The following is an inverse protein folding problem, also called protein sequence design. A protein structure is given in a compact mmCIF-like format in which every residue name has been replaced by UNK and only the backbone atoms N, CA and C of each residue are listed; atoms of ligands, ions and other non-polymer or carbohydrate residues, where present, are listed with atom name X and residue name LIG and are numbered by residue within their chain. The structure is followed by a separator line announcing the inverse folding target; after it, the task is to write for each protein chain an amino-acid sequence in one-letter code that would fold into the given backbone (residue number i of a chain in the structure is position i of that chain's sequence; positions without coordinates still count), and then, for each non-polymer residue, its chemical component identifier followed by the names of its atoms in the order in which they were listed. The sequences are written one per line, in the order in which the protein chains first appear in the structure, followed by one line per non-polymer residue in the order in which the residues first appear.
data_IF_909868384308
#
_entry.id   IF_909868384308
#
_cell.length_a   1.000
_cell.length_b   1.000
_cell.length_c   1.000
_cell.angle_alpha   90.00
_cell.angle_beta   90.00
_cell.angle_gamma   90.00
#
_symmetry.space_group_name_H-M   'P 1'
#
loop_
_entity.id
_entity.type
_entity.pdbx_description
1 polymer ?
#
# COMPACT_ATOMS: atom_id res chain seq x y z
N UNK A 1 15.07 -0.59 3.61
CA UNK A 1 14.97 -0.99 3.96
C UNK A 1 14.12 -1.67 3.41
N UNK A 2 13.27 -0.85 2.50
CA UNK A 2 11.97 -1.38 1.58
C UNK A 2 12.27 -1.81 0.61
N UNK A 3 13.29 -1.51 -0.42
CA UNK A 3 13.82 -2.13 -1.78
C UNK A 3 14.49 -3.61 -0.97
N UNK A 4 14.72 -3.89 -0.11
CA UNK A 4 14.94 -5.44 0.64
C UNK A 4 14.22 -6.22 0.84
N UNK A 5 12.88 -5.57 1.58
CA UNK A 5 12.04 -6.33 1.81
C UNK A 5 10.80 -6.89 -0.01
N UNK A 6 11.09 -5.80 -0.74
CA UNK A 6 10.58 -6.21 -2.10
C UNK A 6 11.12 -6.95 -2.66
N UNK A 7 12.39 -7.47 -2.79
CA UNK A 7 13.48 -8.35 -3.13
C UNK A 7 12.72 -9.84 -2.33
N UNK A 8 13.04 -9.81 -1.29
CA UNK A 8 12.51 -11.28 -0.47
C UNK A 8 11.37 -11.54 -0.83
N UNK A 9 10.36 -10.41 -1.13
CA UNK A 9 8.95 -10.54 -1.45
C UNK A 9 8.72 -11.09 -3.20
N UNK A 10 9.91 -10.86 -3.81
CA UNK A 10 9.42 -11.82 -5.24
C UNK A 10 9.68 -13.53 -5.36
N UNK A 11 9.79 -13.52 -3.80
CA UNK A 11 9.84 -15.47 -4.02
C UNK A 11 8.44 -15.60 -3.10
N UNK A 12 8.13 -14.36 -2.97
CA UNK A 12 6.43 -15.19 -2.26
C UNK A 12 5.34 -15.21 -3.43
N UNK A 13 4.83 -16.38 -3.04
CA UNK A 13 3.72 -16.65 -4.14
C UNK A 13 2.49 -15.45 -4.53
N UNK A 14 2.48 -14.56 -5.41
CA UNK A 14 1.34 -13.78 -5.62
C UNK A 14 -0.12 -14.72 -5.55
N UNK A 15 -0.76 -13.44 -5.34
CA UNK A 15 -1.04 -12.33 -5.42
C UNK A 15 -1.08 -11.70 -3.72
N UNK A 16 -0.28 -10.31 -3.81
CA UNK A 16 -0.05 -9.83 -2.42
C UNK A 16 -0.17 -8.51 -2.50
N UNK A 17 -0.46 -7.79 -1.40
CA UNK A 17 -0.18 -5.93 -1.30
C UNK A 17 0.56 -5.50 -1.01
N UNK A 18 1.29 -4.38 -0.92
CA UNK A 18 2.33 -3.82 -0.46
C UNK A 18 2.05 -2.44 -0.22
N UNK A 19 2.00 -1.77 1.16
CA UNK A 19 1.93 -0.29 1.32
C UNK A 19 2.49 0.14 2.09
N UNK A 20 2.92 1.09 2.06
CA UNK A 20 3.74 2.61 3.41
C UNK A 20 2.60 3.12 3.79
N UNK A 21 2.48 3.62 4.99
CA UNK A 21 1.87 4.05 5.80
C UNK A 21 3.01 4.95 6.57
N UNK A 22 2.64 6.32 5.77
CA UNK A 22 3.41 7.54 7.06
C UNK A 22 2.61 8.55 7.97
N UNK A 23 2.80 8.58 8.80
CA UNK A 23 1.80 9.19 9.82
C UNK A 23 2.62 10.89 10.05
N UNK A 24 1.60 12.09 9.51
CA UNK A 24 2.01 12.95 9.51
C UNK A 24 2.58 13.76 11.38
N UNK A 25 2.08 12.93 11.99
CA UNK A 25 2.23 13.58 13.46
C UNK A 25 3.11 12.61 14.20
N UNK A 26 3.16 11.69 14.04
CA UNK A 26 4.15 10.29 14.26
C UNK A 26 4.88 9.63 13.54
N UNK A 27 5.95 9.86 13.51
CA UNK A 27 6.71 8.80 12.57
C UNK A 27 7.00 7.60 13.10
N UNK A 28 6.86 7.35 14.99
CA UNK A 28 6.82 6.23 15.11
C UNK A 28 6.19 5.03 14.56
N UNK A 29 4.81 5.65 14.32
CA UNK A 29 3.45 4.78 13.37
C UNK A 29 3.69 4.19 12.18
N UNK A 30 5.51 5.07 11.40
CA UNK A 30 5.51 4.87 10.46
C UNK A 30 5.63 3.48 9.79
N UNK A 31 4.90 2.88 9.05
CA UNK A 31 4.97 1.02 8.87
C UNK A 31 4.49 0.65 7.54
N UNK A 32 5.20 -0.63 7.18
CA UNK A 32 4.98 -1.11 5.78
C UNK A 32 4.27 -2.21 6.11
N UNK A 33 3.06 -2.28 5.27
CA UNK A 33 2.38 -3.39 5.48
C UNK A 33 2.55 -4.54 4.50
N UNK A 34 2.55 -5.43 4.40
CA UNK A 34 2.56 -7.43 3.67
C UNK A 34 0.98 -7.72 3.30
N UNK A 35 0.47 -7.54 2.71
CA UNK A 35 -0.95 -8.25 2.86
C UNK A 35 -1.16 -9.13 1.72
N UNK A 36 -1.63 -10.60 2.32
CA UNK A 36 -1.98 -11.93 1.43
C UNK A 36 -3.23 -12.31 1.49
N UNK A 37 -3.84 -12.85 0.24
CA UNK A 37 -5.46 -13.37 0.76
C UNK A 37 -5.44 -14.35 1.49
N UNK A 38 -6.18 -14.13 2.40
CA UNK A 38 -6.74 -14.92 3.39
C UNK A 38 -7.84 -15.81 3.00
N UNK A 39 -8.04 -17.35 2.95
CA UNK A 39 -9.22 -17.73 2.66
C UNK A 39 -9.88 -17.82 3.23
N UNK A 40 -10.74 -16.97 4.48
CA UNK A 40 -11.78 -16.40 5.00
C UNK A 40 -12.67 -15.15 4.17
N UNK A 41 -11.14 -14.24 3.94
CA UNK A 41 -11.42 -13.25 2.77
C UNK A 41 -12.56 -13.03 2.04
N UNK A 42 -13.58 -13.76 1.98
CA UNK A 42 -15.18 -13.12 1.35
C UNK A 42 -15.61 -13.39 2.19
N UNK A 43 -15.65 -13.61 3.35
CA UNK A 43 -17.04 -13.35 5.09
C UNK A 43 -16.52 -12.42 5.01
N UNK A 44 -18.06 -11.64 5.64
CA UNK A 44 -18.30 -10.45 5.86
C UNK A 44 -17.72 -9.77 7.29
N UNK A 45 -17.44 -10.80 7.75
CA UNK A 45 -16.27 -10.30 9.45
C UNK A 45 -15.06 -10.59 8.95
N UNK A 46 -14.31 -11.17 7.56
CA UNK A 46 -12.86 -10.55 8.03
C UNK A 46 -12.76 -9.63 6.74
N UNK A 47 -11.36 -9.31 7.01
CA UNK A 47 -10.88 -8.07 5.85
C UNK A 47 -10.84 -8.63 4.19
N UNK A 48 -11.07 -7.63 3.58
CA UNK A 48 -11.21 -8.13 2.34
C UNK A 48 -9.94 -8.42 1.74
N UNK A 49 -9.81 -9.39 0.70
CA UNK A 49 -8.08 -9.30 0.27
C UNK A 49 -9.15 -8.91 -1.66
N UNK A 50 -8.77 -8.02 -2.42
CA UNK A 50 -7.81 -7.14 -1.96
C UNK A 50 -8.01 -6.41 -0.84
N UNK A 51 -7.20 -5.11 0.02
CA UNK A 51 -7.70 -4.43 0.99
C UNK A 51 -7.72 -3.00 0.09
N UNK A 52 -9.29 -2.62 0.52
CA UNK A 52 -10.04 -1.46 0.31
C UNK A 52 -9.69 -0.36 1.58
N UNK A 53 -8.88 0.95 0.94
CA UNK A 53 -9.16 1.91 1.73
C UNK A 53 -10.01 3.34 0.82
N UNK A 54 -11.31 2.87 1.13
CA UNK A 54 -12.11 4.24 1.01
C UNK A 54 -12.02 5.70 1.41
N UNK A 55 -11.31 5.98 2.65
CA UNK A 55 -11.44 7.12 3.32
C UNK A 55 -9.95 7.24 3.16
N UNK A 56 -9.46 6.93 1.75
CA UNK A 56 -8.22 7.44 1.40
C UNK A 56 -8.55 7.96 -0.09
N UNK A 57 -8.38 9.64 -0.01
CA UNK A 57 -8.29 10.63 -1.33
C UNK A 57 -6.60 10.00 -2.21
N UNK A 58 -7.32 9.10 -3.52
CA UNK A 58 -5.65 8.88 -4.34
C UNK A 58 -5.31 9.72 -5.02
N UNK A 59 -4.13 9.88 -5.29
CA UNK A 59 -3.77 10.63 -6.68
C UNK A 59 -3.05 11.93 -5.83
N UNK A 60 -2.47 11.32 -4.70
CA UNK A 60 -1.34 12.69 -4.27
C UNK A 60 -0.10 12.73 -4.91
N UNK A 61 -0.56 13.96 -6.54
CA UNK A 61 0.26 13.82 -6.89
C UNK A 61 2.25 14.50 -6.78
N UNK A 62 1.69 15.47 -5.90
CA UNK A 62 3.44 15.64 -5.54
C UNK A 62 4.18 14.34 -4.56
N UNK A 63 3.42 13.75 -3.91
CA UNK A 63 3.65 12.52 -3.44
C UNK A 63 4.37 11.18 -4.31
N UNK A 64 3.48 11.53 -5.35
CA UNK A 64 3.84 10.44 -6.27
C UNK A 64 4.91 10.97 -7.38
N UNK A 65 5.21 11.88 -7.80
CA UNK A 65 6.19 12.67 -8.16
C UNK A 65 7.49 12.45 -7.47
N UNK A 66 7.43 12.45 -6.13
CA UNK A 66 8.50 12.43 -4.73
C UNK A 66 8.99 11.22 -5.27
N UNK A 67 7.73 9.73 -5.35
CA UNK A 67 8.33 8.57 -4.86
C UNK A 67 8.95 8.07 -6.18
N UNK A 68 8.44 8.28 -7.41
CA UNK A 68 8.84 8.41 -9.26
C UNK A 68 10.34 8.11 -8.85
N UNK A 69 10.69 9.98 -8.39
CA UNK A 69 12.17 9.77 -8.17
C UNK A 69 13.34 9.23 -7.13
N UNK A 70 12.31 8.79 -6.48
CA UNK A 70 13.54 7.81 -5.57
C UNK A 70 13.12 6.64 -5.79
N UNK A 71 12.34 5.94 -6.03
CA UNK A 71 12.05 4.51 -6.06
C UNK A 71 11.61 4.14 -7.87
N UNK A 72 12.04 4.54 -8.72
CA UNK A 72 12.07 3.57 -9.86
C UNK A 72 12.90 2.76 -10.28
N UNK A 73 12.49 2.07 -10.11
CA UNK A 73 11.37 1.72 -11.32
C UNK A 73 9.66 0.79 -10.92
N UNK A 74 9.76 1.12 -9.69
CA UNK A 74 8.55 0.90 -9.00
C UNK A 74 7.25 1.83 -8.86
N UNK A 75 5.53 1.26 -9.82
CA UNK A 75 4.82 1.99 -10.11
C UNK A 75 3.90 1.90 -9.39
N UNK A 76 4.08 3.02 -8.21
CA UNK A 76 3.88 3.61 -6.75
C UNK A 76 2.34 4.37 -7.25
N UNK A 77 1.18 4.73 -5.82
CA UNK A 77 0.47 5.23 -6.37
C UNK A 77 -0.06 5.97 -4.65
N UNK A 78 0.16 7.07 -4.21
CA UNK A 78 -0.51 7.74 -3.41
C UNK A 78 -1.36 8.15 -2.84
N UNK A 79 -1.87 8.30 -1.71
CA UNK A 79 -3.32 8.96 -1.03
C UNK A 79 -3.02 9.51 0.27
N UNK A 80 -3.83 10.16 0.76
CA UNK A 80 -3.74 10.67 2.07
C UNK A 80 -4.82 10.76 2.59
N UNK A 81 -5.56 10.20 3.74
CA UNK A 81 -6.25 9.55 4.59
C UNK A 81 -7.37 11.09 4.87
N UNK A 82 -8.83 10.84 4.24
CA UNK A 82 -9.83 11.96 4.81
C UNK A 82 -9.79 11.74 6.34
N UNK A 83 -10.49 13.17 6.83
CA UNK A 83 -11.56 13.70 7.87
C UNK A 83 -10.11 13.79 8.81
N UNK A 84 -10.14 12.73 9.93
CA UNK A 84 -8.83 12.47 11.04
C UNK A 84 -7.63 12.08 10.99
N UNK A 85 -7.95 11.36 10.08
CA UNK A 85 -6.19 10.28 9.54
C UNK A 85 -5.88 11.41 8.93
N UNK A 86 -4.48 11.62 9.39
CA UNK A 86 -3.13 12.25 9.09
C UNK A 86 -2.35 11.25 8.65
N UNK A 87 -2.44 10.71 7.54
CA UNK A 87 -1.60 9.23 7.12
C UNK A 87 -1.92 9.36 5.77
N UNK A 88 -0.64 9.71 5.31
CA UNK A 88 -0.35 9.68 3.57
C UNK A 88 -0.09 7.50 3.49
N UNK A 89 -0.69 6.72 2.68
CA UNK A 89 -0.88 6.01 2.11
C UNK A 89 -0.22 5.83 0.81
N UNK A 90 1.10 4.78 0.77
CA UNK A 90 1.51 4.70 -0.51
C UNK A 90 1.52 3.00 -1.22
N UNK A 91 0.88 2.77 -1.92
CA UNK A 91 0.97 1.31 -3.05
C UNK A 91 1.16 1.15 -3.93
N UNK A 92 2.12 -0.09 -4.36
CA UNK A 92 2.65 -0.58 -5.81
C UNK A 92 1.54 -1.09 -6.14
N UNK A 93 1.61 -0.59 -7.25
CA UNK A 93 0.02 -1.25 -8.28
C UNK A 93 0.84 -2.38 -9.54
N UNK A 94 2.20 -2.60 -8.80
CA UNK A 94 2.71 -3.89 -9.96
C UNK A 94 2.36 -5.17 -9.26
N UNK A 95 1.66 -5.25 -8.46
CA UNK A 95 1.47 -6.31 -7.31
C UNK A 95 -0.38 -6.85 -7.63
N UNK A 96 -0.95 -5.57 -7.78
CA UNK A 96 -2.09 -5.87 -8.01
C UNK A 96 -2.88 -7.23 -8.54
N UNK A 97 -3.81 -7.91 -7.99
CA UNK A 97 -4.40 -8.92 -8.24
C UNK A 97 -5.47 -8.29 -9.86
N UNK A 98 -5.18 -8.77 -10.86
CA UNK A 98 -6.12 -8.43 -11.53
C UNK A 98 -7.71 -7.90 -11.57
N UNK A 99 -8.30 -6.90 -11.26
CA UNK A 99 -9.52 -6.96 -10.92
C UNK A 99 -10.32 -7.33 -12.42
N UNK A 100 -11.06 -8.41 -12.02
CA UNK A 100 -12.24 -9.43 -13.21
C UNK A 100 -13.08 -7.89 -13.25
#
# INVERSE_FOLDING_TARGET
MFHNITHQLESYSKPYQMWICLDLEDAGQDAVFFYTPNPQSDLPSHSPFPLQLPDVNWGFSEMEKFLHAWLSPMPLRAGIGKGKDRRIYIHSTAYRHPLK
#
